data_IF_193255203097
#
_entry.id   IF_193255203097
#
_cell.length_a   1.000
_cell.length_b   1.000
_cell.length_c   1.000
_cell.angle_alpha   90.00
_cell.angle_beta   90.00
_cell.angle_gamma   90.00
#
_symmetry.space_group_name_H-M   'P 1'
#
loop_
_entity.id
_entity.type
_entity.pdbx_description
1 polymer ?
#
# COMPACT_ATOMS: atom_id res chain seq x y z
N UNK A 1 10.45 -16.49 -5.98
CA UNK A 1 10.37 -16.17 -4.69
C UNK A 1 11.22 -15.75 -3.96
N UNK A 2 11.00 -14.53 -3.03
CA UNK A 2 12.02 -14.17 -2.00
C UNK A 2 12.34 -14.95 -0.68
N UNK A 3 13.38 -14.63 0.09
CA UNK A 3 13.54 -15.12 1.52
C UNK A 3 11.98 -14.77 2.09
N UNK A 4 11.51 -15.54 3.07
CA UNK A 4 10.51 -15.43 4.20
C UNK A 4 10.97 -13.87 4.79
N UNK A 5 9.33 -13.06 4.56
CA UNK A 5 9.72 -11.87 5.49
C UNK A 5 9.67 -12.07 7.03
N UNK A 6 9.62 -12.71 7.32
CA UNK A 6 9.62 -12.85 8.61
C UNK A 6 11.10 -12.96 9.15
N UNK A 7 11.98 -14.08 7.79
CA UNK A 7 13.18 -14.27 8.11
C UNK A 7 14.14 -12.95 8.24
N UNK A 8 13.52 -12.03 6.98
CA UNK A 8 14.31 -10.92 6.68
C UNK A 8 14.13 -9.61 7.92
N UNK A 9 13.24 -9.49 8.39
CA UNK A 9 12.87 -8.88 9.90
C UNK A 9 14.03 -9.45 10.72
N UNK A 10 13.81 -10.84 11.09
CA UNK A 10 14.95 -10.98 11.92
C UNK A 10 16.42 -10.61 11.65
N UNK A 11 16.53 -10.71 9.93
CA UNK A 11 17.73 -10.71 9.73
C UNK A 11 18.49 -9.28 9.60
N UNK A 12 17.52 -8.58 9.66
CA UNK A 12 17.83 -6.86 9.76
C UNK A 12 18.09 -6.71 10.79
N UNK A 13 16.95 -6.45 11.62
CA UNK A 13 17.59 -6.74 13.27
C UNK A 13 19.15 -7.28 13.41
N UNK A 14 19.73 -8.09 12.82
CA UNK A 14 21.16 -7.91 13.20
C UNK A 14 22.38 -7.40 12.43
N UNK A 15 21.84 -6.35 11.68
CA UNK A 15 22.57 -5.85 10.29
C UNK A 15 22.87 -6.97 9.31
N UNK A 16 22.24 -7.63 9.16
CA UNK A 16 22.91 -8.59 8.36
C UNK A 16 22.14 -8.77 6.67
N UNK A 17 20.93 -8.55 6.67
CA UNK A 17 20.03 -8.00 5.76
C UNK A 17 20.01 -7.21 4.43
N UNK A 18 20.42 -7.62 3.42
CA UNK A 18 20.39 -6.52 1.83
C UNK A 18 18.70 -6.82 2.26
N UNK A 19 18.15 -5.58 1.99
CA UNK A 19 15.88 -5.41 2.06
C UNK A 19 16.00 -5.83 0.19
N UNK A 20 14.99 -6.82 0.12
CA UNK A 20 14.42 -7.51 -0.57
C UNK A 20 13.41 -6.56 -1.05
N UNK A 21 13.01 -6.40 -2.33
CA UNK A 21 11.82 -5.21 -2.54
C UNK A 21 10.52 -6.03 -3.08
N UNK A 22 9.69 -5.69 -1.88
CA UNK A 22 8.50 -6.74 -1.57
C UNK A 22 7.68 -6.69 -2.99
N UNK A 23 6.91 -7.57 -3.39
CA UNK A 23 6.07 -8.13 -4.56
C UNK A 23 4.74 -7.56 -3.82
N UNK A 24 4.13 -6.53 -4.76
CA UNK A 24 2.37 -5.84 -4.59
C UNK A 24 1.84 -7.37 -5.21
N UNK A 25 1.23 -7.95 -4.77
CA UNK A 25 -0.09 -8.68 -5.30
C UNK A 25 -1.16 -8.27 -5.91
N UNK A 26 -2.11 -8.32 -6.41
CA UNK A 26 -2.93 -7.30 -7.08
C UNK A 26 -4.39 -8.42 -7.20
N UNK A 27 -5.28 -8.32 -6.13
CA UNK A 27 -6.70 -9.03 -5.91
C UNK A 27 -7.48 -8.13 -7.70
N UNK A 28 -7.46 -8.68 -8.68
CA UNK A 28 -8.33 -8.13 -9.34
C UNK A 28 -10.26 -7.89 -9.63
N UNK A 29 -9.84 -8.59 -8.39
CA UNK A 29 -11.49 -8.68 -8.05
C UNK A 29 -12.21 -7.71 -7.15
N UNK A 30 -11.04 -7.12 -6.48
CA UNK A 30 -11.03 -6.35 -5.39
C UNK A 30 -12.12 -5.05 -5.82
N UNK A 31 -13.20 -4.46 -5.16
CA UNK A 31 -13.51 -3.28 -5.07
C UNK A 31 -12.81 -1.77 -5.70
N UNK A 32 -12.12 -2.03 -4.97
CA UNK A 32 -10.84 -0.45 -5.02
C UNK A 32 -10.04 -0.63 -6.53
N UNK A 33 -10.05 -2.12 -6.54
CA UNK A 33 -9.18 -2.07 -7.80
C UNK A 33 -9.68 -1.51 -8.99
N UNK A 34 -11.44 -2.27 -9.07
CA UNK A 34 -12.41 -1.74 -10.64
C UNK A 34 -12.54 -0.23 -10.01
N UNK A 35 -12.24 0.61 -8.73
CA UNK A 35 -12.14 1.94 -8.66
C UNK A 35 -11.16 2.38 -9.74
N UNK A 36 -10.53 2.18 -9.34
CA UNK A 36 -9.12 2.61 -10.10
C UNK A 36 -8.90 2.75 -11.16
N UNK A 37 -9.48 1.26 -11.94
CA UNK A 37 -9.76 0.89 -13.70
C UNK A 37 -11.08 1.58 -14.38
N UNK A 38 -12.04 2.55 -13.26
CA UNK A 38 -12.73 3.14 -13.75
C UNK A 38 -12.29 4.40 -13.67
N UNK A 39 -11.38 4.94 -13.10
CA UNK A 39 -11.00 6.93 -12.70
C UNK A 39 -9.86 6.90 -13.84
N UNK A 40 -10.26 8.17 -14.10
CA UNK A 40 -9.22 8.93 -15.23
C UNK A 40 -7.62 8.79 -15.32
N UNK A 41 -7.05 8.31 -15.91
CA UNK A 41 -5.47 8.01 -15.85
C UNK A 41 -4.91 9.32 -15.63
N UNK A 42 -3.68 8.98 -14.56
CA UNK A 42 -2.84 10.29 -14.02
C UNK A 42 -3.72 11.26 -12.81
N UNK A 43 -4.90 10.96 -12.88
CA UNK A 43 -6.21 11.80 -11.77
C UNK A 43 -5.66 11.75 -10.33
N UNK A 44 -6.00 12.78 -9.62
CA UNK A 44 -5.38 12.46 -8.03
C UNK A 44 -6.02 11.65 -7.53
N UNK A 45 -7.46 10.90 -8.01
CA UNK A 45 -8.67 9.72 -7.73
C UNK A 45 -7.88 8.31 -7.83
N UNK A 46 -7.00 8.50 -8.96
CA UNK A 46 -6.58 7.08 -9.95
C UNK A 46 -5.00 7.08 -8.49
N UNK A 47 -4.00 8.06 -8.09
CA UNK A 47 -3.07 8.04 -7.62
C UNK A 47 -3.30 7.45 -5.86
N UNK A 48 -4.67 8.35 -5.50
CA UNK A 48 -5.06 8.17 -4.34
C UNK A 48 -5.57 6.73 -3.95
N UNK A 49 -6.11 6.45 -4.73
CA UNK A 49 -7.28 5.00 -4.61
C UNK A 49 -5.60 3.95 -5.10
N UNK A 50 -4.73 4.09 -5.73
CA UNK A 50 -3.52 3.03 -6.00
C UNK A 50 -2.17 2.84 -4.72
N UNK A 51 -2.28 4.45 -4.20
CA UNK A 51 -1.04 4.52 -2.62
C UNK A 51 -2.18 3.90 -1.97
N UNK A 52 -3.35 3.98 -1.58
CA UNK A 52 -4.47 3.86 -0.51
C UNK A 52 -3.89 1.88 -0.61
N UNK A 53 -4.43 0.86 -1.59
CA UNK A 53 -4.10 0.00 -1.87
C UNK A 53 -2.58 -0.11 -1.18
N UNK A 54 -1.56 0.53 -1.88
CA UNK A 54 -0.17 -0.37 -1.23
C UNK A 54 0.03 -0.32 0.40
N UNK A 55 -0.42 1.24 0.62
CA UNK A 55 -0.11 1.45 2.16
C UNK A 55 -1.22 0.32 2.89
N UNK A 56 -2.23 0.02 2.45
CA UNK A 56 -2.86 -1.14 3.36
C UNK A 56 -2.57 -2.79 3.42
N UNK A 57 -1.76 -3.02 1.72
CA UNK A 57 -0.89 -4.32 2.03
C UNK A 57 -0.16 -4.21 2.76
N UNK A 58 0.83 -2.78 3.01
CA UNK A 58 1.61 -2.57 3.96
C UNK A 58 1.52 -3.02 5.48
N UNK A 59 0.40 -2.88 5.83
CA UNK A 59 -0.43 -2.60 7.08
C UNK A 59 -0.79 -4.28 7.31
N UNK A 60 -1.15 -4.56 6.09
CA UNK A 60 -1.10 -5.98 6.30
C UNK A 60 -0.30 -7.17 6.54
N UNK A 61 0.64 -6.80 6.06
CA UNK A 61 2.23 -6.96 6.62
C UNK A 61 2.62 -7.51 7.08
N UNK A 62 2.29 -6.54 8.30
CA UNK A 62 2.60 -6.07 9.97
C UNK A 62 3.44 -4.67 9.86
N UNK A 63 4.03 -4.40 8.70
CA UNK A 63 4.72 -2.89 7.76
C UNK A 63 4.06 -1.96 8.40
N UNK A 64 4.73 -0.54 8.31
CA UNK A 64 3.97 0.79 8.23
C UNK A 64 3.73 1.11 7.51
N UNK A 65 3.24 2.28 6.93
CA UNK A 65 3.45 3.11 5.32
C UNK A 65 4.48 3.68 5.48
N UNK A 66 5.14 4.00 4.56
CA UNK A 66 6.14 4.41 4.08
C UNK A 66 6.34 6.03 4.96
N UNK A 67 4.82 6.55 4.92
CA UNK A 67 4.69 7.75 5.07
C UNK A 67 3.56 7.91 5.63
N UNK A 68 3.26 7.72 7.47
CA UNK A 68 2.12 7.63 7.78
C UNK A 68 1.45 8.57 8.09
N UNK A 69 1.67 10.10 7.96
CA UNK A 69 0.85 10.92 8.05
C UNK A 69 0.36 10.97 6.27
N UNK A 70 1.28 11.29 5.29
CA UNK A 70 0.72 10.87 4.18
C UNK A 70 -0.33 10.09 3.94
N UNK A 71 -0.27 8.96 4.62
CA UNK A 71 -1.22 8.03 4.24
C UNK A 71 -3.09 8.59 5.20
N UNK A 72 -2.70 8.97 6.24
CA UNK A 72 -3.65 9.80 7.27
C UNK A 72 -4.65 10.33 6.70
N UNK A 73 -3.80 11.88 6.38
CA UNK A 73 -4.28 12.76 5.29
C UNK A 73 -5.06 12.65 3.99
N UNK A 74 -4.65 10.93 3.22
CA UNK A 74 -5.25 10.66 1.98
C UNK A 74 -6.53 9.98 2.47
N UNK A 75 -6.59 9.44 3.37
CA UNK A 75 -7.53 8.88 4.01
C UNK A 75 -8.72 9.49 4.19
N UNK A 76 -8.55 10.43 5.04
CA UNK A 76 -9.06 11.80 5.77
C UNK A 76 -9.99 12.45 3.97
N UNK A 77 -8.91 12.79 3.01
CA UNK A 77 -9.50 13.11 1.76
C UNK A 77 -10.69 12.40 0.94
N UNK A 78 -10.35 11.11 1.13
CA UNK A 78 -11.04 10.26 0.29
C UNK A 78 -12.54 10.36 0.90
N UNK A 79 -12.62 9.62 2.41
CA UNK A 79 -13.61 9.97 3.44
C UNK A 79 -14.58 11.41 3.71
N UNK A 80 -13.82 12.08 2.75
CA UNK A 80 -14.69 13.42 3.44
C UNK A 80 -15.31 13.70 1.76
N UNK A 81 -14.49 13.04 0.90
CA UNK A 81 -14.71 13.28 -0.99
C UNK A 81 -16.25 12.29 -0.86
N UNK A 82 -16.52 10.83 -0.05
CA UNK A 82 -17.50 10.23 -0.31
C UNK A 82 -18.71 10.57 0.68
N UNK A 83 -18.85 11.67 1.68
CA UNK A 83 -19.55 12.05 2.28
C UNK A 83 -20.28 13.05 1.34
N UNK A 84 -19.75 13.78 0.19
CA UNK A 84 -20.16 15.18 -0.11
C UNK A 84 -21.57 14.44 -1.17
#
# INVERSE_FOLDING_TARGET
QGPDRELERLLSQHNRATKTRPILEINLRHPLVAAIARADAGSATTDDLSLLLLEQAQILDGELPEDPAAFAARLNRLVLQGMA
#
